data_IF_401089417947
#
_entry.id   IF_401089417947
#
_cell.length_a   1.000
_cell.length_b   1.000
_cell.length_c   1.000
_cell.angle_alpha   90.00
_cell.angle_beta   90.00
_cell.angle_gamma   90.00
#
_symmetry.space_group_name_H-M   'P 1'
#
loop_
_entity.id
_entity.type
_entity.pdbx_description
1 polymer ?
#
# COMPACT_ATOMS: atom_id res chain seq x y z
N UNK A 1 7.78 -3.28 -8.40
CA UNK A 1 7.44 -4.17 -7.38
C UNK A 1 5.97 -3.38 -7.39
N UNK A 2 4.88 -4.14 -6.91
CA UNK A 2 3.90 -3.96 -6.54
C UNK A 2 3.55 -2.77 -5.77
N UNK A 3 2.26 -1.98 -5.35
CA UNK A 3 1.80 -1.16 -5.14
C UNK A 3 0.25 -0.82 -4.57
N UNK A 4 -0.05 -0.57 -4.10
CA UNK A 4 -1.78 -0.57 -3.55
C UNK A 4 -1.74 0.84 -3.05
N UNK A 5 -3.35 1.18 -3.77
CA UNK A 5 -3.64 2.18 -3.65
C UNK A 5 -5.01 2.27 -3.21
N UNK A 6 -5.85 2.58 -1.60
CA UNK A 6 -7.47 2.81 -1.65
C UNK A 6 -8.05 3.96 -2.02
N UNK A 7 -8.87 3.63 -3.25
CA UNK A 7 -9.68 4.46 -4.12
C UNK A 7 -10.97 4.38 -4.49
N UNK A 8 -11.82 5.41 -4.16
CA UNK A 8 -13.43 5.26 -4.54
C UNK A 8 -13.35 5.14 -6.41
N UNK A 9 -12.42 5.72 -6.37
CA UNK A 9 -12.56 6.26 -8.31
C UNK A 9 -11.67 5.84 -9.28
N UNK A 10 -10.85 4.91 -8.57
CA UNK A 10 -9.26 4.77 -9.31
C UNK A 10 -8.68 5.86 -9.74
N UNK A 11 -8.70 6.93 -9.65
CA UNK A 11 -7.69 8.61 -10.07
C UNK A 11 -7.32 9.27 -8.91
N UNK A 12 -8.00 8.89 -7.88
CA UNK A 12 -7.20 9.65 -6.73
C UNK A 12 -7.43 8.10 -5.49
N UNK A 13 -6.25 8.71 -4.55
CA UNK A 13 -6.10 7.76 -3.50
C UNK A 13 -6.97 8.90 -2.11
N UNK A 14 -8.30 8.36 -1.61
CA UNK A 14 -9.09 8.48 -1.45
C UNK A 14 -9.78 8.37 -0.22
N UNK A 15 -9.50 6.81 -0.28
CA UNK A 15 -10.54 5.69 0.62
C UNK A 15 -9.88 5.61 1.74
N UNK A 16 -10.56 5.24 3.02
CA UNK A 16 -10.24 4.16 4.12
C UNK A 16 -9.76 3.17 3.72
N UNK A 17 -9.69 1.84 4.05
CA UNK A 17 -8.65 0.98 3.93
C UNK A 17 -10.41 -0.13 3.81
N UNK A 18 -11.05 -0.27 4.72
CA UNK A 18 -12.20 -1.08 4.93
C UNK A 18 -13.39 -0.63 4.14
N UNK A 19 -13.23 0.62 3.28
CA UNK A 19 -14.13 1.36 2.81
C UNK A 19 -13.91 1.61 1.62
N UNK A 20 -13.05 1.59 1.46
CA UNK A 20 -12.82 2.16 -0.46
C UNK A 20 -13.12 0.84 -0.98
N UNK A 21 -14.06 1.41 -2.43
CA UNK A 21 -14.81 0.93 -3.37
C UNK A 21 -13.70 0.04 -4.23
N UNK A 22 -12.93 0.06 -4.32
CA UNK A 22 -11.14 -0.40 -5.17
C UNK A 22 -9.82 -0.29 -4.13
N UNK A 23 -9.28 -1.50 -4.47
CA UNK A 23 -7.84 -1.18 -4.55
C UNK A 23 -6.85 -0.64 -6.13
N UNK A 24 -6.33 -0.30 -6.35
CA UNK A 24 -5.59 0.05 -7.63
C UNK A 24 -4.48 -0.56 -7.23
N UNK A 25 -4.17 -1.25 -8.10
CA UNK A 25 -2.60 -1.67 -7.85
C UNK A 25 -1.95 -1.22 -9.33
N UNK A 26 -0.72 -1.42 -8.92
CA UNK A 26 0.60 -0.58 -9.86
C UNK A 26 1.93 -1.28 -9.62
N UNK A 27 2.50 -1.73 -10.43
CA UNK A 27 3.98 -1.91 -11.05
C UNK A 27 4.85 -0.61 -11.11
N UNK A 28 5.87 -0.42 -10.14
CA UNK A 28 6.56 0.52 -10.35
C UNK A 28 8.08 0.20 -10.35
N UNK A 29 8.67 1.07 -10.91
CA UNK A 29 10.50 0.81 -11.24
C UNK A 29 10.91 1.73 -11.77
N UNK A 30 12.03 2.16 -11.54
CA UNK A 30 13.27 3.06 -12.13
C UNK A 30 12.72 3.83 -13.60
N UNK A 31 12.49 2.95 -14.34
CA UNK A 31 11.63 3.35 -15.31
C UNK A 31 10.69 3.73 -16.10
N UNK A 32 9.20 3.43 -14.54
CA UNK A 32 8.32 4.06 -14.96
C UNK A 32 7.37 3.18 -14.00
N UNK A 33 5.84 3.49 -14.22
CA UNK A 33 4.71 2.82 -13.27
C UNK A 33 3.77 2.69 -14.46
N UNK A 34 3.30 1.01 -13.68
CA UNK A 34 2.12 1.07 -15.01
C UNK A 34 1.26 0.22 -14.06
N UNK A 35 -0.31 0.25 -14.95
CA UNK A 35 -1.83 -0.07 -13.95
C UNK A 35 -1.61 -1.35 -14.08
N UNK A 36 -1.51 -2.44 -12.94
CA UNK A 36 -1.31 -3.59 -12.94
C UNK A 36 -3.29 -4.28 -12.78
N UNK A 37 -4.10 -4.12 -12.17
CA UNK A 37 -5.32 -4.17 -12.07
C UNK A 37 -6.09 -3.39 -11.27
N UNK A 38 -7.23 -3.40 -11.02
CA UNK A 38 -8.33 -2.84 -9.86
C UNK A 38 -8.87 -4.02 -9.18
N UNK A 39 -8.97 -4.20 -7.72
CA UNK A 39 -9.89 -5.14 -7.18
C UNK A 39 -10.95 -4.16 -6.52
N UNK A 40 -12.20 -4.96 -7.27
CA UNK A 40 -13.29 -4.44 -6.57
C UNK A 40 -13.82 -4.72 -5.35
N UNK A 41 -14.88 -4.04 -4.33
CA UNK A 41 -15.47 -4.35 -3.47
C UNK A 41 -16.91 -3.94 -3.46
N UNK A 42 -17.50 -4.61 -3.35
CA UNK A 42 -19.00 -4.24 -2.57
C UNK A 42 -18.82 -3.67 -1.56
N UNK A 43 -19.38 -2.45 -1.54
CA UNK A 43 -19.69 -1.44 -0.06
C UNK A 43 -21.10 -2.13 -0.01
N UNK A 44 -21.29 -3.33 1.15
CA UNK A 44 -22.77 -3.84 1.49
C UNK A 44 -23.17 -2.37 2.11
N UNK A 45 -23.95 -1.74 1.86
CA UNK A 45 -24.92 -1.06 2.64
C UNK A 45 -25.55 -1.33 3.59
N UNK A 46 -25.42 -1.57 4.66
CA UNK A 46 -25.94 -1.79 5.58
C UNK A 46 -27.82 -1.07 5.92
N UNK A 47 -28.41 -0.77 5.54
CA UNK A 47 -29.65 0.08 5.73
C UNK A 47 -30.87 -0.60 5.69
N UNK A 48 -31.06 -1.96 5.36
CA UNK A 48 -32.05 -2.70 6.32
C UNK A 48 -32.24 -3.90 7.51
N UNK A 49 -32.41 -3.04 8.61
CA UNK A 49 -32.13 -3.70 9.86
C UNK A 49 -32.53 -4.83 10.26
N UNK A 50 -32.35 -5.68 9.70
CA UNK A 50 -32.87 -7.73 9.50
C UNK A 50 -31.69 -8.01 9.74
N UNK A 51 -31.65 -8.77 11.14
CA UNK A 51 -30.82 -9.89 11.07
C UNK A 51 -29.24 -9.76 10.80
N UNK A 52 -27.98 -9.39 11.17
CA UNK A 52 -26.72 -9.60 11.39
C UNK A 52 -26.15 -10.92 11.09
N UNK A 53 -26.64 -12.05 10.68
CA UNK A 53 -26.68 -13.31 10.58
C UNK A 53 -25.51 -13.52 9.73
N UNK A 54 -24.11 -14.17 9.59
CA UNK A 54 -23.24 -13.84 8.89
C UNK A 54 -22.54 -12.69 8.09
N UNK A 55 -22.23 -11.52 9.17
CA UNK A 55 -20.92 -10.78 8.70
C UNK A 55 -19.43 -11.49 8.31
N UNK A 56 -19.85 -11.91 7.06
CA UNK A 56 -18.29 -12.58 6.33
C UNK A 56 -17.10 -12.31 6.62
N UNK A 57 -16.36 -11.90 6.84
CA UNK A 57 -15.10 -11.28 7.21
C UNK A 57 -14.50 -10.89 5.77
N UNK A 58 -15.21 -9.16 6.07
CA UNK A 58 -15.40 -8.35 4.89
C UNK A 58 -13.76 -7.42 4.82
N UNK A 59 -12.66 -8.10 6.01
CA UNK A 59 -11.69 -7.34 5.72
C UNK A 59 -10.47 -8.47 4.81
N UNK A 60 -11.10 -10.07 5.08
CA UNK A 60 -10.02 -10.68 4.65
C UNK A 60 -9.92 -11.00 3.24
N UNK A 61 -11.12 -10.48 2.07
CA UNK A 61 -10.53 -10.52 0.99
C UNK A 61 -10.12 -8.94 0.29
N UNK A 62 -10.32 -8.32 1.01
CA UNK A 62 -9.76 -6.80 0.65
C UNK A 62 -7.47 -6.96 1.32
N UNK A 63 -7.25 -7.51 2.48
CA UNK A 63 -5.92 -8.52 2.61
C UNK A 63 -5.15 -9.19 1.79
N UNK A 64 -5.83 -10.44 1.20
CA UNK A 64 -5.96 -11.27 -0.10
C UNK A 64 -5.82 -10.35 -1.29
N UNK A 65 -6.06 -8.83 -1.56
CA UNK A 65 -6.04 -8.45 -2.74
C UNK A 65 -4.31 -7.78 -2.99
N UNK A 66 -3.86 -7.85 -1.26
CA UNK A 66 -2.88 -7.18 -1.42
C UNK A 66 -2.00 -7.66 -1.82
N UNK A 67 -2.00 -9.01 -1.98
CA UNK A 67 -0.95 -10.58 -2.11
C UNK A 67 0.42 -9.57 -3.10
N UNK A 68 1.70 -10.02 -2.80
CA UNK A 68 2.35 -9.77 -3.86
C UNK A 68 2.80 -7.64 -3.72
N UNK A 69 2.41 -7.13 -2.67
CA UNK A 69 2.38 -5.55 -2.96
C UNK A 69 2.92 -5.51 -1.46
N UNK A 70 4.55 -4.63 -1.85
CA UNK A 70 5.21 -3.88 -1.20
C UNK A 70 4.68 -2.72 -0.12
N UNK A 71 3.86 -1.76 -0.84
CA UNK A 71 2.96 -0.88 -0.44
C UNK A 71 1.76 -0.95 -0.42
N UNK A 72 1.10 -0.05 0.72
CA UNK A 72 -0.57 0.32 0.90
C UNK A 72 -0.85 1.82 0.73
N UNK A 73 -1.28 2.65 0.13
CA UNK A 73 -1.13 4.23 0.28
C UNK A 73 -2.89 4.27 0.40
N UNK A 74 -3.04 4.84 1.81
CA UNK A 74 -4.84 4.58 2.66
C UNK A 74 -4.59 6.09 3.15
N UNK A 75 -5.87 7.06 3.42
CA UNK A 75 -6.07 7.57 4.38
C UNK A 75 -6.47 7.08 5.72
N UNK A 76 -6.42 6.14 6.01
CA UNK A 76 -6.94 5.53 7.55
C UNK A 76 -7.43 3.87 7.50
N UNK A 77 -6.82 3.34 8.22
CA UNK A 77 -6.56 1.87 8.41
C UNK A 77 -6.82 1.57 10.02
N UNK A 78 -7.90 1.03 9.89
CA UNK A 78 -8.40 0.08 11.48
C UNK A 78 -7.08 -0.17 12.07
N UNK A 79 -6.71 -0.66 13.47
CA UNK A 79 -6.06 -1.58 14.13
C UNK A 79 -5.83 -2.87 13.46
N UNK A 80 -6.50 -3.55 13.62
CA UNK A 80 -6.80 -5.26 13.12
C UNK A 80 -6.30 -5.42 12.07
N UNK A 81 -6.90 -4.32 11.21
CA UNK A 81 -6.44 -4.22 9.42
C UNK A 81 -5.26 -4.27 9.33
N UNK A 82 -4.48 -2.96 9.76
CA UNK A 82 -2.84 -2.74 9.59
C UNK A 82 -2.12 -3.89 9.97
N UNK A 83 -2.59 -4.39 11.49
CA UNK A 83 -1.94 -5.84 11.69
C UNK A 83 -1.84 -6.62 10.67
N UNK A 84 -2.70 -7.52 9.76
CA UNK A 84 -2.93 -8.17 8.79
C UNK A 84 -2.00 -8.10 7.93
N UNK A 85 -2.72 -6.89 7.04
CA UNK A 85 -1.46 -5.95 6.32
C UNK A 85 0.20 -5.94 6.59
N UNK A 86 0.33 -5.48 7.63
CA UNK A 86 1.95 -6.03 8.48
C UNK A 86 2.22 -7.03 8.32
N UNK A 87 1.14 -7.80 9.17
CA UNK A 87 1.78 -9.21 8.99
C UNK A 87 1.93 -10.15 7.40
N UNK A 88 1.58 -9.30 5.88
CA UNK A 88 1.62 -9.98 4.93
C UNK A 88 2.96 -9.31 4.92
N UNK A 89 3.97 -8.36 5.52
CA UNK A 89 4.97 -7.89 4.69
C UNK A 89 4.69 -6.34 3.86
N UNK A 90 3.47 -6.23 4.07
CA UNK A 90 3.18 -5.12 3.50
C UNK A 90 3.20 -3.88 4.31
N UNK A 91 3.83 -2.70 3.48
CA UNK A 91 3.69 -1.45 4.60
C UNK A 91 2.49 -0.47 4.13
N UNK A 92 1.68 -0.23 5.10
CA UNK A 92 0.79 0.61 5.23
C UNK A 92 1.23 2.30 5.15
N UNK A 93 0.77 2.91 4.13
CA UNK A 93 1.47 4.56 4.44
C UNK A 93 0.03 5.17 3.88
N UNK A 94 -0.10 5.72 5.59
CA UNK A 94 -1.43 6.85 5.66
C UNK A 94 -0.95 8.04 5.02
N UNK A 95 -1.88 8.63 4.40
CA UNK A 95 -1.74 9.92 4.40
C UNK A 95 -2.80 10.99 4.35
N UNK A 96 -2.35 12.27 5.19
CA UNK A 96 -3.28 13.37 5.41
C UNK A 96 -4.60 13.45 4.67
N UNK A 97 -4.73 13.48 3.55
CA UNK A 97 -5.41 14.12 2.36
C UNK A 97 -5.79 13.04 1.44
N UNK A 98 -6.81 13.40 0.80
CA UNK A 98 -6.86 12.64 -0.80
C UNK A 98 -5.93 13.30 -1.72
N UNK A 99 -5.08 12.43 -2.37
CA UNK A 99 -4.37 13.15 -3.55
C UNK A 99 -4.27 11.99 -5.12
N UNK A 100 -4.36 12.91 -6.04
CA UNK A 100 -4.11 12.18 -7.37
C UNK A 100 -2.93 10.94 -7.30
N UNK A 101 -3.21 9.70 -7.78
CA UNK A 101 -2.20 8.67 -7.71
C UNK A 101 -1.25 8.74 -8.60
N UNK A 102 -1.16 9.62 -9.87
CA UNK A 102 -0.36 10.02 -10.50
C UNK A 102 0.84 10.58 -9.97
N UNK A 103 0.31 11.73 -9.04
CA UNK A 103 1.28 12.07 -8.17
C UNK A 103 2.06 11.63 -6.98
N UNK A 104 1.36 10.82 -6.06
CA UNK A 104 1.82 9.87 -5.63
C UNK A 104 3.29 8.71 -6.22
N UNK A 105 2.52 8.65 -7.64
CA UNK A 105 3.08 7.16 -8.10
C UNK A 105 4.74 7.72 -8.45
N UNK A 106 4.68 9.41 -8.98
CA UNK A 106 5.53 10.50 -9.87
C UNK A 106 6.88 10.73 -8.79
N UNK A 107 6.52 10.89 -7.02
CA UNK A 107 7.21 11.42 -6.22
C UNK A 107 7.84 10.06 -5.71
N UNK A 108 7.23 8.49 -5.72
CA UNK A 108 7.88 7.87 -5.66
C UNK A 108 8.94 7.00 -6.39
N UNK A 109 8.39 7.46 -7.50
CA UNK A 109 9.77 7.29 -8.79
C UNK A 109 10.49 8.51 -8.46
N UNK A 110 10.72 9.22 -8.15
CA UNK A 110 11.56 10.12 -7.98
C UNK A 110 12.49 9.67 -7.04
N UNK A 111 12.01 9.16 -5.78
CA UNK A 111 12.40 8.29 -4.14
C UNK A 111 13.38 7.83 -5.06
N UNK A 112 12.59 6.66 -5.79
CA UNK A 112 13.37 5.07 -6.43
C UNK A 112 14.75 5.62 -7.32
N UNK A 113 14.56 6.75 -8.32
CA UNK A 113 15.78 6.96 -8.45
C UNK A 113 16.73 8.19 -8.53
N UNK A 114 16.21 8.46 -7.04
CA UNK A 114 17.48 9.46 -6.22
C UNK A 114 18.04 8.60 -5.60
N UNK A 115 17.67 8.79 -4.51
CA UNK A 115 18.83 7.77 -3.01
C UNK A 115 17.64 7.39 -1.89
N UNK A 116 16.79 6.10 -3.00
CA UNK A 116 15.87 5.29 -2.11
C UNK A 116 16.40 5.02 -0.65
N UNK A 117 15.50 4.76 0.28
CA UNK A 117 15.95 4.23 1.56
C UNK A 117 16.63 2.73 1.57
N UNK A 118 16.95 2.12 2.69
CA UNK A 118 17.48 0.88 2.51
C UNK A 118 16.37 -0.07 2.43
N UNK A 119 14.93 0.14 3.34
CA UNK A 119 13.82 -1.04 2.47
C UNK A 119 13.25 -0.46 1.52
N UNK A 120 13.13 0.10 0.88
CA UNK A 120 12.73 0.68 -0.39
C UNK A 120 13.75 -0.17 -1.63
N UNK A 121 15.25 -0.07 -1.27
CA UNK A 121 15.67 -0.72 -2.15
C UNK A 121 15.88 -2.14 -2.16
N UNK A 122 15.42 -3.16 -0.72
CA UNK A 122 15.18 -4.65 -0.59
C UNK A 122 14.34 -4.84 -1.31
N UNK A 123 13.00 -3.76 -1.47
CA UNK A 123 11.54 -4.28 -1.62
C UNK A 123 12.09 -4.05 -3.18
N UNK A 124 12.57 -3.31 -4.07
CA UNK A 124 13.40 -3.63 -5.44
C UNK A 124 13.67 -4.53 -5.75
N UNK A 125 14.26 -5.64 -5.21
CA UNK A 125 14.97 -6.59 -5.94
C UNK A 125 16.52 -6.53 -5.66
N UNK A 126 16.99 -5.54 -4.97
CA UNK A 126 18.38 -4.76 -4.87
C UNK A 126 19.00 -6.15 -3.14
N UNK A 127 19.16 -7.10 -4.16
CA UNK A 127 20.15 -7.83 -3.65
C UNK A 127 21.74 -7.11 -4.18
N UNK A 128 21.86 -6.12 -3.83
CA UNK A 128 23.53 -5.80 -3.50
C UNK A 128 23.84 -5.12 -1.66
N UNK A 129 24.51 -6.55 -1.70
CA UNK A 129 25.59 -6.53 -0.27
C UNK A 129 26.26 -5.36 -0.13
N UNK A 130 25.74 -4.31 0.22
CA UNK A 130 26.84 -3.36 0.88
C UNK A 130 26.21 -2.77 2.03
N UNK A 131 27.62 -2.95 2.66
CA UNK A 131 26.98 -2.98 4.51
C UNK A 131 26.36 -1.88 5.29
N UNK A 132 25.72 -3.19 6.20
CA UNK A 132 25.53 -2.31 7.79
C UNK A 132 26.23 -1.88 8.40
N UNK A 133 27.67 -1.34 7.60
CA UNK A 133 28.35 -0.12 8.29
C UNK A 133 27.59 1.02 8.71
N UNK A 134 26.49 1.57 8.16
CA UNK A 134 25.64 2.54 8.94
C UNK A 134 25.28 2.29 9.66
N UNK A 135 24.52 1.20 10.55
CA UNK A 135 24.29 1.30 12.13
C UNK A 135 25.02 0.77 13.00
N UNK A 136 26.30 0.54 12.61
CA UNK A 136 27.75 0.39 14.20
C UNK A 136 28.24 1.82 14.02
N UNK A 137 27.78 2.86 14.78
CA UNK A 137 28.20 4.47 14.98
C UNK A 137 29.24 4.22 15.44
N UNK A 138 30.82 3.92 14.86
CA UNK A 138 31.79 4.25 15.61
C UNK A 138 32.81 5.62 14.78
N UNK A 139 32.94 6.81 15.23
CA UNK A 139 33.51 7.60 14.41
C UNK A 139 35.16 7.05 14.60
N UNK A 140 36.00 7.29 13.61
CA UNK A 140 37.42 7.66 13.46
C UNK A 140 37.95 8.52 14.53
N UNK A 141 38.65 7.61 15.51
CA UNK A 141 40.25 8.29 16.10
C UNK A 141 41.31 8.58 15.03
#
# INVERSE_FOLDING_TARGET
MKIAFATQDLKTMDAHFAGARNLAIFDIGPDGYRFVEAVRFDIASNEDGLHAEAHEDRLTPRVEALEGCALLFVLAIGGPAAARVVNRKIHPVKLPRPEPISQILDRLQAMINGTPPPWLRKALGGERTTDLAFLEGELPR
#
